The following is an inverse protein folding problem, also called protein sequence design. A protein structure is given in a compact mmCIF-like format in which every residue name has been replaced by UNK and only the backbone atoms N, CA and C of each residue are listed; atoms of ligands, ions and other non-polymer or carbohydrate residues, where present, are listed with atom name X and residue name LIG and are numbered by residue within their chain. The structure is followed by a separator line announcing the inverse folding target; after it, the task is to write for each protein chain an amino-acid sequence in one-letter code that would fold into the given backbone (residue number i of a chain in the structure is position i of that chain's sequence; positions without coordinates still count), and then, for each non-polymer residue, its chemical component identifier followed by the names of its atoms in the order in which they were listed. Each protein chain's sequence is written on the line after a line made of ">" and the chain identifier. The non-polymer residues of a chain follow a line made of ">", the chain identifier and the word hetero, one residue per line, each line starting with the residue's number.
data_IF_269837225710
#
_entry.id   IF_269837225710
#
_cell.length_a   1.000
_cell.length_b   1.000
_cell.length_c   1.000
_cell.angle_alpha   90.00
_cell.angle_beta   90.00
_cell.angle_gamma   90.00
#
_symmetry.space_group_name_H-M   'P 1'
#
loop_
_entity.id
_entity.type
_entity.pdbx_description
1 polymer ?
#
# COMPACT_ATOMS: atom_id res chain seq x y z
N UNK A 1 18.06 -9.27 -16.61
CA UNK A 1 16.96 -8.14 -16.55
C UNK A 1 15.90 -8.27 -15.95
N UNK A 2 15.29 -7.61 -14.78
CA UNK A 2 13.83 -7.58 -14.45
C UNK A 2 12.64 -7.66 -14.93
N UNK A 3 11.80 -8.50 -14.68
CA UNK A 3 10.59 -8.15 -15.07
C UNK A 3 9.59 -7.41 -13.62
N UNK A 4 9.37 -6.31 -14.75
CA UNK A 4 8.45 -5.27 -13.77
C UNK A 4 7.53 -5.35 -14.02
N UNK A 5 6.30 -5.03 -12.86
CA UNK A 5 4.47 -4.82 -12.88
C UNK A 5 4.63 -3.54 -12.46
N UNK A 6 4.09 -2.06 -13.28
CA UNK A 6 3.97 -0.78 -12.11
C UNK A 6 2.55 -0.99 -11.97
N UNK A 7 2.04 -0.68 -10.80
CA UNK A 7 0.29 -0.25 -10.79
C UNK A 7 0.55 0.96 -9.57
N UNK A 8 -0.51 1.98 -10.61
CA UNK A 8 -0.69 3.63 -10.26
C UNK A 8 -2.10 3.96 -10.76
N UNK A 9 -3.13 4.49 -10.09
CA UNK A 9 -4.17 5.06 -10.29
C UNK A 9 -4.45 5.75 -11.11
N UNK A 10 -3.11 7.05 -11.21
CA UNK A 10 -3.33 8.02 -11.70
C UNK A 10 -2.37 7.42 -12.94
N UNK A 11 -3.51 7.50 -14.36
CA UNK A 11 -2.90 7.37 -15.67
C UNK A 11 -2.01 7.68 -15.88
N UNK A 12 -1.80 9.32 -15.84
CA UNK A 12 -0.61 10.13 -16.64
C UNK A 12 0.23 9.82 -15.92
N UNK A 13 0.32 10.01 -14.59
CA UNK A 13 1.90 9.30 -14.14
C UNK A 13 2.18 7.97 -14.18
N UNK A 14 1.05 6.83 -14.31
CA UNK A 14 1.27 5.48 -14.67
C UNK A 14 2.40 6.02 -16.13
N UNK A 15 1.73 6.48 -16.92
CA UNK A 15 2.62 6.53 -18.38
C UNK A 15 3.73 7.09 -18.22
N UNK A 16 4.12 7.71 -17.30
CA UNK A 16 4.83 8.82 -17.30
C UNK A 16 6.00 7.83 -16.55
N UNK A 17 6.08 7.36 -15.54
CA UNK A 17 6.64 6.39 -15.03
C UNK A 17 6.92 4.96 -16.12
N UNK A 18 6.21 4.49 -16.56
CA UNK A 18 6.17 3.50 -17.68
C UNK A 18 7.34 4.06 -18.71
N UNK A 19 7.19 4.76 -19.25
CA UNK A 19 7.88 5.47 -19.78
C UNK A 19 9.85 6.17 -19.88
N UNK A 20 9.47 6.80 -18.42
CA UNK A 20 10.72 6.75 -18.08
C UNK A 20 11.59 5.34 -17.55
N UNK A 21 11.06 4.17 -16.78
CA UNK A 21 11.54 2.95 -16.98
C UNK A 21 11.96 2.35 -18.07
N UNK A 22 10.94 2.74 -19.12
CA UNK A 22 11.07 2.22 -20.24
C UNK A 22 12.79 2.60 -21.36
N UNK A 23 12.97 3.62 -20.95
CA UNK A 23 14.19 4.27 -21.05
C UNK A 23 15.56 3.26 -21.00
N UNK A 24 15.24 2.64 -19.53
CA UNK A 24 15.91 1.62 -19.63
C UNK A 24 16.28 0.34 -20.08
N UNK A 25 17.52 0.07 -20.35
CA UNK A 25 17.51 -0.85 -21.84
C UNK A 25 17.82 -2.15 -20.88
N UNK A 26 17.98 -2.53 -20.06
CA UNK A 26 17.93 -3.75 -18.61
C UNK A 26 16.92 -3.94 -17.61
N UNK A 27 15.60 -2.89 -17.94
CA UNK A 27 14.60 -3.26 -17.35
C UNK A 27 12.74 -3.44 -18.38
N UNK A 28 12.34 -4.61 -18.08
CA UNK A 28 11.18 -5.04 -18.80
C UNK A 28 9.91 -5.08 -17.90
N UNK A 29 9.52 -4.20 -18.34
CA UNK A 29 7.87 -3.88 -18.24
C UNK A 29 7.08 -4.30 -18.87
N UNK A 30 6.44 -5.84 -17.87
CA UNK A 30 5.48 -7.08 -18.06
C UNK A 30 4.08 -6.45 -18.27
N UNK A 31 3.68 -5.45 -17.54
CA UNK A 31 2.18 -5.02 -17.15
C UNK A 31 2.08 -3.76 -16.56
N UNK A 32 1.12 -2.94 -16.95
CA UNK A 32 0.11 -1.63 -16.20
C UNK A 32 -0.71 -2.07 -15.53
N UNK A 33 -0.60 -1.56 -14.29
CA UNK A 33 -2.49 -1.49 -13.54
C UNK A 33 -2.69 -0.47 -12.95
N UNK A 34 -4.35 -0.35 -12.99
CA UNK A 34 -4.88 1.14 -12.11
C UNK A 34 -5.42 0.98 -10.64
N UNK A 35 -5.18 -0.47 -10.60
CA UNK A 35 -5.14 -0.63 -9.08
C UNK A 35 -4.61 -2.26 -8.13
N UNK A 36 -4.96 -2.64 -7.07
CA UNK A 36 -3.97 -3.51 -6.70
C UNK A 36 -4.51 -4.81 -7.11
N UNK A 37 -5.85 -4.84 -7.36
CA UNK A 37 -6.44 -6.21 -7.89
C UNK A 37 -5.89 -6.52 -9.44
N UNK A 38 -6.02 -5.97 -10.60
CA UNK A 38 -5.09 -6.01 -11.70
C UNK A 38 -3.41 -6.16 -11.75
N UNK A 39 -3.42 -4.96 -10.55
CA UNK A 39 -1.88 -5.81 -10.62
C UNK A 39 -1.44 -7.28 -10.00
N UNK A 40 -2.05 -7.28 -9.09
CA UNK A 40 -2.23 -8.82 -8.27
C UNK A 40 -2.55 -10.21 -9.53
N UNK A 41 -3.41 -9.91 -10.74
CA UNK A 41 -3.70 -10.67 -11.91
C UNK A 41 -2.25 -10.87 -12.81
N UNK A 42 -1.90 -9.41 -13.14
CA UNK A 42 -0.90 -9.69 -13.39
C UNK A 42 0.37 -10.15 -13.22
N UNK A 43 0.85 -10.63 -12.02
CA UNK A 43 1.83 -10.54 -11.13
C UNK A 43 1.44 -12.48 -11.36
N UNK A 44 0.08 -13.19 -11.05
CA UNK A 44 0.07 -14.45 -11.48
C UNK A 44 0.06 -15.14 -12.62
N UNK A 45 -0.18 -13.51 -14.14
CA UNK A 45 0.05 -14.48 -15.41
C UNK A 45 1.59 -14.24 -15.46
N UNK A 46 2.48 -13.22 -14.98
CA UNK A 46 3.71 -12.76 -15.58
C UNK A 46 4.96 -13.63 -14.81
N UNK A 47 4.81 -13.87 -13.15
CA UNK A 47 5.58 -14.00 -12.44
C UNK A 47 6.78 -13.39 -12.76
N UNK A 48 6.59 -11.57 -12.22
CA UNK A 48 7.61 -10.24 -12.76
C UNK A 48 8.79 -10.47 -11.07
N UNK A 49 9.88 -10.38 -11.27
CA UNK A 49 10.58 -9.94 -10.00
C UNK A 49 10.13 -9.11 -9.27
N UNK A 50 9.94 -7.72 -9.62
CA UNK A 50 9.08 -6.67 -9.32
C UNK A 50 7.72 -6.64 -9.17
N UNK A 51 7.30 -5.98 -8.44
CA UNK A 51 5.85 -4.66 -8.12
C UNK A 51 5.82 -3.52 -7.78
N UNK A 52 6.45 -2.64 -8.58
CA UNK A 52 6.68 -0.94 -8.37
C UNK A 52 5.09 -0.63 -8.46
N UNK A 53 4.64 -0.29 -6.94
CA UNK A 53 3.32 0.21 -7.04
C UNK A 53 3.15 1.26 -5.86
N UNK A 54 2.01 2.15 -5.66
CA UNK A 54 1.66 3.20 -5.13
C UNK A 54 1.26 2.81 -3.72
N UNK A 55 0.42 3.59 -2.81
CA UNK A 55 -0.05 2.79 -1.96
C UNK A 55 -1.16 3.24 -2.34
N UNK A 56 -1.85 4.51 -2.13
CA UNK A 56 -3.10 4.74 -2.22
C UNK A 56 -3.93 4.45 -4.02
N UNK A 57 -4.66 3.46 -3.95
CA UNK A 57 -5.02 2.93 -5.52
C UNK A 57 -6.63 2.02 -4.90
N UNK A 58 -8.18 2.39 -5.75
CA UNK A 58 -8.59 1.54 -5.46
C UNK A 58 -9.05 0.41 -5.52
N UNK A 59 -10.05 0.04 -4.86
CA UNK A 59 -10.31 -1.28 -4.80
C UNK A 59 -9.52 -2.24 -3.98
N UNK A 60 -8.18 -2.56 -3.99
CA UNK A 60 -6.91 -3.05 -3.38
C UNK A 60 -5.47 -2.12 -3.02
N UNK A 61 -5.06 -1.34 -2.21
CA UNK A 61 -3.80 -0.80 -2.08
C UNK A 61 -2.67 -1.42 -2.52
N UNK A 62 -2.08 -0.53 -2.53
CA UNK A 62 -0.24 -1.54 -2.83
C UNK A 62 -0.02 -2.20 -1.03
N UNK A 63 -0.57 -1.50 -0.08
CA UNK A 63 0.06 -2.57 1.18
C UNK A 63 -0.69 -3.49 0.84
N UNK A 64 -1.97 -3.49 1.02
CA UNK A 64 -2.79 -5.04 0.85
C UNK A 64 -2.63 -5.74 -0.39
N UNK A 65 -1.90 -5.35 -1.60
CA UNK A 65 -1.65 -6.13 -2.53
C UNK A 65 -0.04 -6.84 -2.22
N UNK A 66 0.57 -5.75 -1.40
CA UNK A 66 2.07 -6.48 -0.95
C UNK A 66 1.90 -8.03 0.01
N UNK A 67 0.97 -7.31 1.02
CA UNK A 67 0.45 -8.17 2.40
C UNK A 67 -0.42 -9.52 1.61
N UNK A 68 -0.92 -9.70 0.55
CA UNK A 68 -1.40 -10.67 -0.24
C UNK A 68 -0.27 -11.09 -1.31
N UNK A 69 0.43 -10.97 -1.92
CA UNK A 69 1.96 -11.49 -2.35
C UNK A 69 2.66 -12.49 -1.42
N UNK A 70 2.66 -12.07 -0.01
CA UNK A 70 3.63 -12.23 0.48
C UNK A 70 2.47 -13.45 1.59
N UNK A 71 1.60 -13.60 1.20
CA UNK A 71 0.28 -14.95 2.00
C UNK A 71 0.81 -15.50 0.81
N UNK A 72 1.04 -15.15 -0.10
CA UNK A 72 0.94 -16.55 -1.42
C UNK A 72 1.92 -16.95 -1.35
N UNK A 73 3.15 -16.69 -0.87
CA UNK A 73 4.51 -16.87 -1.44
C UNK A 73 5.13 -16.38 -2.44
N UNK A 74 4.40 -15.26 -3.05
CA UNK A 74 4.84 -14.79 -4.04
C UNK A 74 6.64 -14.41 -4.97
N UNK A 75 6.93 -14.74 -5.51
CA UNK A 75 8.48 -14.43 -5.94
C UNK A 75 9.04 -12.95 -6.06
N UNK A 76 7.83 -12.51 -6.74
CA UNK A 76 7.68 -10.98 -7.07
C UNK A 76 8.17 -9.88 -5.49
N UNK A 77 9.00 -9.34 -5.71
CA UNK A 77 9.28 -8.24 -4.55
C UNK A 77 8.34 -7.16 -4.81
N UNK A 78 8.05 -6.49 -3.68
CA UNK A 78 7.29 -5.41 -3.91
C UNK A 78 7.86 -4.11 -3.42
N UNK A 79 8.08 -2.98 -4.09
CA UNK A 79 8.66 -1.43 -3.99
C UNK A 79 7.63 -0.33 -4.25
N UNK A 80 7.53 0.39 -2.92
CA UNK A 80 6.62 1.10 -2.73
C UNK A 80 7.10 2.43 -3.27
N UNK A 81 6.39 3.08 -3.95
CA UNK A 81 6.77 4.51 -4.77
C UNK A 81 5.35 5.87 -4.25
N UNK A 82 5.51 6.59 -2.89
CA UNK A 82 4.41 7.38 -3.13
C UNK A 82 4.69 8.66 -2.56
N UNK A 83 4.04 9.53 -2.93
CA UNK A 83 3.80 10.74 -2.16
C UNK A 83 3.78 11.32 -0.95
N UNK A 84 3.33 10.11 -0.10
CA UNK A 84 3.27 10.13 1.55
C UNK A 84 4.31 9.23 2.18
N UNK A 85 4.92 10.75 3.16
CA UNK A 85 6.05 9.90 3.98
C UNK A 85 5.46 9.84 5.43
N UNK A 86 3.98 9.31 5.69
CA UNK A 86 3.63 9.75 6.85
C UNK A 86 4.68 7.97 7.41
N UNK A 87 4.40 7.98 8.77
CA UNK A 87 5.22 6.84 9.31
C UNK A 87 4.52 5.42 10.01
N UNK A 88 3.49 5.44 9.40
CA UNK A 88 2.19 4.37 9.84
C UNK A 88 2.42 3.44 8.65
N UNK A 89 2.34 4.61 7.11
CA UNK A 89 2.77 3.50 5.76
C UNK A 89 3.52 3.12 5.58
N UNK A 90 4.26 3.30 6.03
CA UNK A 90 6.07 2.85 5.86
C UNK A 90 6.40 1.92 6.85
N UNK A 91 5.96 1.40 8.26
CA UNK A 91 5.82 0.42 9.44
C UNK A 91 5.13 -0.81 8.70
N UNK A 92 3.74 0.12 8.02
CA UNK A 92 2.73 -1.23 7.47
C UNK A 92 3.70 -1.82 6.06
N UNK A 93 4.10 -1.11 5.14
CA UNK A 93 4.96 -1.78 4.10
C UNK A 93 6.31 -2.50 4.87
N UNK A 94 6.61 -2.25 5.85
CA UNK A 94 7.87 -3.18 6.55
C UNK A 94 7.17 -4.41 6.64
N UNK A 95 5.64 -4.73 7.70
CA UNK A 95 5.10 -5.70 8.14
C UNK A 95 4.48 -6.49 7.30
N UNK A 96 3.62 -5.64 6.20
CA UNK A 96 3.82 -6.29 4.61
C UNK A 96 4.99 -6.99 4.10
N UNK A 97 6.49 -6.95 4.43
CA UNK A 97 7.22 -7.49 3.61
C UNK A 97 8.40 -6.56 2.30
N UNK A 98 7.73 -5.47 2.44
CA UNK A 98 7.90 -4.61 1.20
C UNK A 98 9.39 -4.22 1.23
N UNK A 99 10.16 -5.00 0.14
CA UNK A 99 11.30 -4.95 -0.16
C UNK A 99 11.78 -3.47 -0.54
N UNK A 100 11.27 -2.50 -1.05
CA UNK A 100 11.48 -1.22 -0.81
C UNK A 100 10.34 0.21 -0.36
N UNK A 101 10.72 1.37 -0.17
CA UNK A 101 9.96 2.30 -0.02
C UNK A 101 10.57 3.53 -0.82
N UNK A 102 10.14 3.97 -1.53
CA UNK A 102 10.78 5.57 -1.89
C UNK A 102 9.40 6.77 -2.19
N UNK A 103 9.62 7.65 -1.51
CA UNK A 103 9.09 8.98 -2.52
C UNK A 103 8.95 9.49 -3.84
N UNK A 104 7.83 9.86 -4.29
CA UNK A 104 7.81 10.42 -5.51
C UNK A 104 8.52 11.88 -5.70
N UNK A 105 9.01 12.41 -4.82
CA UNK A 105 9.62 13.81 -4.76
C UNK A 105 10.92 13.45 -4.74
N UNK A 106 11.76 12.08 -5.42
CA UNK A 106 12.99 12.21 -4.96
C UNK A 106 13.30 12.43 -6.05
N UNK A 107 14.32 11.99 -6.30
CA UNK A 107 15.39 12.11 -8.06
C UNK A 107 14.93 11.10 -8.95
N UNK A 108 14.18 10.93 -10.36
CA UNK A 108 13.85 9.69 -11.38
C UNK A 108 14.34 8.79 -11.59
N UNK A 109 16.44 9.25 -11.68
CA UNK A 109 17.39 8.31 -11.53
C UNK A 109 17.41 7.37 -10.55
N UNK A 110 16.55 7.69 -9.37
CA UNK A 110 16.32 6.87 -8.15
C UNK A 110 15.54 5.57 -8.13
N UNK A 111 14.88 5.86 -8.89
CA UNK A 111 13.71 4.90 -9.47
C UNK A 111 14.02 3.47 -10.32
N UNK A 112 14.75 3.67 -11.33
CA UNK A 112 15.26 2.43 -11.59
C UNK A 112 16.88 1.73 -10.92
N UNK A 113 17.29 2.69 -10.36
CA UNK A 113 18.58 2.07 -9.31
C UNK A 113 17.46 1.01 -7.99
N UNK A 114 16.54 1.65 -7.83
CA UNK A 114 16.02 0.54 -6.60
C UNK A 114 15.23 -0.50 -7.61
N UNK A 115 14.59 -0.17 -7.98
CA UNK A 115 14.14 -1.47 -9.41
C UNK A 115 15.27 -2.98 -9.42
N UNK A 116 16.49 -2.31 -9.77
CA UNK A 116 17.61 -2.93 -9.98
C UNK A 116 17.97 -3.88 -8.53
N UNK A 117 18.07 -3.09 -7.43
CA UNK A 117 18.52 -3.42 -5.84
C UNK A 117 17.37 -4.09 -5.40
N UNK A 118 16.03 -4.21 -5.64
CA UNK A 118 15.42 -4.92 -5.31
C UNK A 118 14.72 -6.16 -6.26
N UNK A 119 15.25 -6.07 -7.10
CA UNK A 119 15.91 -7.29 -8.01
C UNK A 119 16.54 -8.12 -7.49
N UNK A 120 17.69 -7.27 -7.53
CA UNK A 120 18.89 -8.41 -7.06
C UNK A 120 18.63 -8.61 -5.92
N UNK A 121 17.58 -8.67 -4.82
CA UNK A 121 17.50 -9.27 -3.81
C UNK A 121 17.70 -8.50 -2.43
N UNK A 122 17.83 -6.99 -2.81
CA UNK A 122 18.44 -5.95 -1.40
C UNK A 122 16.74 -5.17 -1.11
N UNK A 123 16.75 -4.31 0.24
CA UNK A 123 16.14 -3.40 0.74
C UNK A 123 16.75 -2.25 0.28
N UNK A 124 15.85 -1.64 -0.03
CA UNK A 124 15.95 -0.05 -0.49
C UNK A 124 14.42 0.96 -0.04
N UNK A 125 15.21 0.66 1.67
CA UNK A 125 14.69 1.80 2.19
C UNK A 125 15.38 2.86 3.39
N UNK A 126 15.58 4.12 3.25
CA UNK A 126 16.20 5.09 4.10
C UNK A 126 16.44 4.93 5.21
N UNK A 127 17.33 4.81 6.50
CA UNK A 127 17.15 4.67 7.55
C UNK A 127 16.26 5.39 8.49
N UNK A 128 16.60 6.81 8.17
CA UNK A 128 15.64 7.54 9.04
C UNK A 128 14.47 7.14 8.81
N UNK A 129 14.09 6.79 7.84
CA UNK A 129 12.06 5.97 7.29
C UNK A 129 12.33 5.18 8.13
N UNK A 130 13.04 3.98 7.88
CA UNK A 130 12.56 2.92 8.57
C UNK A 130 12.72 2.92 10.25
N UNK A 131 13.74 4.04 10.80
CA UNK A 131 13.35 4.98 12.40
C UNK A 131 12.44 5.32 12.62
N UNK A 132 11.86 6.03 11.75
CA UNK A 132 10.68 7.10 11.85
C UNK A 132 9.40 5.98 11.85
N UNK A 133 9.35 5.50 11.09
CA UNK A 133 8.17 4.24 10.89
C UNK A 133 8.46 3.38 12.54
N UNK A 134 8.89 3.01 13.45
CA UNK A 134 8.80 2.67 14.65
C UNK A 134 8.83 3.49 15.74
N UNK A 135 8.82 4.93 15.44
CA UNK A 135 8.62 5.52 16.39
C UNK A 135 7.13 5.97 17.40
N UNK A 136 6.29 5.96 16.09
CA UNK A 136 4.68 6.35 15.91
C UNK A 136 3.65 4.79 16.44
N UNK A 137 3.56 4.19 17.56
CA UNK A 137 2.65 3.02 17.56
C UNK A 137 1.19 3.18 17.04
N UNK A 138 0.97 2.38 16.24
CA UNK A 138 -0.36 2.26 15.36
C UNK A 138 -1.41 1.49 16.13
N UNK A 139 -2.36 1.71 17.20
CA UNK A 139 -3.44 1.66 17.96
C UNK A 139 -4.14 0.62 17.12
N UNK A 140 -4.71 0.36 15.99
CA UNK A 140 -5.47 -0.29 15.10
C UNK A 140 -5.16 -1.47 15.03
N UNK A 141 -6.12 -2.05 14.93
CA UNK A 141 -6.55 -3.82 14.66
C UNK A 141 -6.84 -3.56 12.99
N UNK A 142 -6.69 -4.45 11.84
CA UNK A 142 -6.93 -4.80 10.70
C UNK A 142 -8.26 -5.09 10.47
N UNK A 143 -9.35 -5.18 10.89
CA UNK A 143 -10.61 -5.09 11.65
C UNK A 143 -11.22 -3.59 11.46
N UNK A 144 -10.43 -2.86 12.56
CA UNK A 144 -10.85 -1.37 12.73
C UNK A 144 -10.26 -0.53 11.59
N UNK A 145 -8.98 -0.66 10.99
CA UNK A 145 -9.04 0.22 10.20
C UNK A 145 -10.09 -0.51 8.82
N UNK A 146 -10.26 -1.70 8.44
CA UNK A 146 -11.41 -1.84 7.75
C UNK A 146 -12.62 -1.03 8.14
N UNK A 147 -13.38 -1.16 8.52
CA UNK A 147 -14.22 -0.43 8.78
C UNK A 147 -14.92 1.24 9.15
N UNK A 148 -13.19 1.73 9.36
CA UNK A 148 -12.98 3.02 9.28
C UNK A 148 -13.30 3.31 7.73
N UNK A 149 -12.04 2.43 7.07
CA UNK A 149 -12.12 3.52 5.43
C UNK A 149 -13.92 3.10 4.79
N UNK A 150 -14.55 2.56 5.50
CA UNK A 150 -16.05 1.88 5.26
C UNK A 150 -16.44 3.46 5.70
N UNK A 151 -16.71 3.65 6.98
CA UNK A 151 -16.70 4.94 7.65
C UNK A 151 -16.40 6.10 6.50
N UNK A 152 -15.30 6.34 6.16
CA UNK A 152 -15.13 7.02 5.77
C UNK A 152 -15.50 7.45 3.91
N UNK A 153 -15.62 6.31 3.59
CA UNK A 153 -16.71 6.10 2.12
C UNK A 153 -18.12 6.30 2.32
N UNK A 154 -18.34 6.75 3.59
CA UNK A 154 -19.59 6.95 3.67
C UNK A 154 -20.66 5.83 4.28
N UNK A 155 -20.51 4.50 4.49
CA UNK A 155 -21.11 3.27 4.80
C UNK A 155 -21.62 3.84 6.21
N UNK A 156 -23.30 3.03 6.46
CA UNK A 156 -23.74 2.59 7.51
C UNK A 156 -23.05 1.63 8.20
N UNK A 157 -23.32 1.32 9.32
CA UNK A 157 -23.20 0.17 9.81
C UNK A 157 -23.88 -0.88 9.63
N UNK A 158 -25.35 -0.76 9.09
CA UNK A 158 -25.72 -2.03 8.27
C UNK A 158 -24.92 -2.50 6.77
N UNK A 159 -24.66 -1.77 6.36
CA UNK A 159 -23.88 -1.75 4.89
C UNK A 159 -22.48 -2.10 5.21
N UNK A 160 -21.79 -1.39 6.34
CA UNK A 160 -20.59 -2.09 6.83
C UNK A 160 -20.45 -3.65 6.83
N UNK A 161 -21.97 -4.36 7.91
CA UNK A 161 -22.07 -5.37 8.16
C UNK A 161 -21.86 -6.22 6.99
N UNK A 162 -22.72 -5.86 5.98
CA UNK A 162 -22.76 -6.65 5.15
C UNK A 162 -21.62 -6.78 4.20
N UNK A 163 -20.72 -5.73 3.94
CA UNK A 163 -19.61 -5.51 3.21
C UNK A 163 -18.27 -6.44 3.74
N UNK A 164 -18.87 -6.63 4.96
CA UNK A 164 -17.21 -7.43 6.02
C UNK A 164 -17.91 -8.79 6.37
N UNK A 165 -18.99 -8.75 6.34
CA UNK A 165 -19.79 -10.47 6.77
C UNK A 165 -19.96 -10.67 8.35
N UNK A 166 -19.38 -9.34 8.74
CA UNK A 166 -19.65 -9.09 10.00
C UNK A 166 -21.30 -8.86 11.04
N UNK A 167 -21.08 -9.25 12.50
CA UNK A 167 -22.83 -9.12 12.49
C UNK A 167 -22.91 -7.54 13.22
N UNK A 168 -23.82 -7.08 13.32
CA UNK A 168 -24.11 -5.37 13.56
C UNK A 168 -23.09 -4.82 14.42
N UNK A 169 -23.56 -6.06 15.90
CA UNK A 169 -22.75 -5.76 16.71
C UNK A 169 -21.62 -5.61 17.21
N UNK A 170 -20.77 -6.72 16.02
CA UNK A 170 -19.11 -6.83 16.10
C UNK A 170 -18.89 -5.51 15.52
N UNK A 171 -19.91 -4.95 14.09
CA UNK A 171 -19.14 -3.57 13.70
C UNK A 171 -19.19 -2.24 14.71
N UNK A 172 -20.52 -2.23 15.33
CA UNK A 172 -20.10 -1.06 16.44
C UNK A 172 -19.36 -1.70 17.56
N UNK A 173 -18.82 -2.52 18.30
CA UNK A 173 -17.72 -2.52 19.05
C UNK A 173 -16.29 -2.34 18.44
N UNK A 174 -16.60 -2.96 17.22
CA UNK A 174 -14.63 -1.91 16.47
C UNK A 174 -14.92 -1.22 16.24
N UNK A 175 -15.59 0.02 15.73
CA UNK A 175 -15.76 1.24 15.68
C UNK A 175 -15.61 2.22 16.72
N UNK A 176 -16.31 1.37 17.77
CA UNK A 176 -16.55 2.27 19.11
C UNK A 176 -14.63 2.27 19.57
N UNK A 177 -14.27 0.48 19.56
CA UNK A 177 -12.70 0.54 20.25
C UNK A 177 -12.02 1.52 19.20
N UNK A 178 -12.31 1.62 17.79
CA UNK A 178 -11.27 2.62 17.31
C UNK A 178 -11.01 3.94 17.33
N UNK A 179 -12.56 4.52 17.50
CA UNK A 179 -12.88 5.86 18.51
C UNK A 179 -12.54 6.13 19.21
N UNK A 180 -12.14 4.86 20.11
CA UNK A 180 -11.98 5.20 22.14
C UNK A 180 -9.80 5.00 21.98
N UNK A 181 -9.50 4.15 20.89
CA UNK A 181 -8.35 4.31 20.95
C UNK A 181 -7.33 5.57 19.95
N UNK A 182 -8.63 5.85 19.23
CA UNK A 182 -7.69 7.44 18.56
C UNK A 182 -8.06 8.23 19.43
N UNK A 183 -9.00 8.60 20.52
CA UNK A 183 -9.92 9.72 21.13
C UNK A 183 -10.98 10.56 20.46
N UNK A 184 -10.94 10.09 19.33
CA UNK A 184 -12.00 10.36 18.26
C UNK A 184 -13.54 10.96 18.97
N UNK A 185 -14.51 11.64 18.32
CA UNK A 185 -15.93 11.96 18.97
C UNK A 185 -16.51 11.13 18.13
N UNK A 186 -16.22 10.55 17.27
CA UNK A 186 -17.10 9.65 16.20
C UNK A 186 -15.98 8.79 15.19
N UNK A 187 -16.79 8.02 14.63
CA UNK A 187 -16.41 7.51 13.58
C UNK A 187 -15.87 8.07 12.29
N UNK A 188 -16.28 9.27 11.97
CA UNK A 188 -15.72 10.01 10.90
C UNK A 188 -14.47 10.69 10.88
N UNK A 189 -14.36 11.05 12.28
CA UNK A 189 -13.20 11.80 13.00
C UNK A 189 -12.03 10.73 13.31
N UNK A 190 -12.54 9.48 13.23
CA UNK A 190 -11.43 8.54 13.81
C UNK A 190 -10.73 8.07 12.86
N UNK A 191 -11.47 7.94 11.38
CA UNK A 191 -11.44 7.85 10.10
C UNK A 191 -10.35 8.77 9.68
N UNK A 192 -10.70 10.18 9.86
CA UNK A 192 -9.32 11.59 9.92
C UNK A 192 -8.49 11.12 10.35
N UNK A 193 -8.41 10.94 11.66
CA UNK A 193 -7.27 11.03 11.95
C UNK A 193 -6.64 9.71 12.06
N UNK A 194 -6.97 8.76 11.58
CA UNK A 194 -6.63 7.31 11.39
C UNK A 194 -5.54 7.53 10.08
N UNK A 195 -6.22 8.02 8.90
CA UNK A 195 -5.78 8.40 7.80
C UNK A 195 -4.60 9.35 7.46
N UNK A 196 -4.49 10.95 8.74
CA UNK A 196 -3.35 11.09 8.55
C UNK A 196 -2.29 11.19 9.55
N UNK A 197 -2.50 9.95 10.41
CA UNK A 197 -1.52 9.21 10.31
C UNK A 197 -1.09 7.98 9.36
N UNK A 198 -1.27 7.75 8.51
CA UNK A 198 -0.99 6.83 7.09
C UNK A 198 -1.18 5.39 8.38
N UNK A 199 -2.33 5.21 8.93
CA UNK A 199 -3.00 3.87 9.66
C UNK A 199 -3.96 3.41 9.14
N UNK A 200 -4.63 4.29 7.89
CA UNK A 200 -5.04 3.54 6.95
C UNK A 200 -5.26 3.13 5.27
#
# INVERSE_FOLDING_TARGET
>A
MPRLILAEDQTLLREALAALLGLETDIEIVGTASNGREAHDLVRRHDPDVVVTDIEMPDMTGLELAALLKREGARARVLIVTTFDRPGYLRRALEAGVAGFILKDGPSTGLADAVRRVAAGERVIAPELAERAWSENDPLTDAERRLLRLAEAGLESPAMAEATGLARGTVRNYLHSAISKLGAANRIEAARLAREKGWL
#
